data_IF_271760998429
#
_entry.id   IF_271760998429
#
_cell.length_a   1.000
_cell.length_b   1.000
_cell.length_c   1.000
_cell.angle_alpha   90.00
_cell.angle_beta   90.00
_cell.angle_gamma   90.00
#
_symmetry.space_group_name_H-M   'P 1'
#
loop_
_entity.id
_entity.type
_entity.pdbx_description
1 polymer ?
#
# COMPACT_ATOMS: atom_id res chain seq x y z
N UNK A 1 13.14 18.80 -25.32
CA UNK A 1 11.97 19.18 -25.55
C UNK A 1 11.89 20.65 -25.27
N UNK A 2 11.42 21.83 -26.17
CA UNK A 2 11.17 22.89 -25.76
C UNK A 2 9.84 23.21 -26.02
N UNK A 3 8.76 23.24 -25.30
CA UNK A 3 7.85 24.13 -25.27
C UNK A 3 7.54 25.39 -25.05
N UNK A 4 7.33 25.71 -26.50
CA UNK A 4 7.19 27.50 -26.58
C UNK A 4 6.12 28.26 -26.04
N UNK A 5 6.64 29.29 -26.15
CA UNK A 5 5.12 30.60 -25.64
C UNK A 5 4.14 30.68 -26.09
N UNK A 6 3.15 30.91 -25.32
CA UNK A 6 1.32 30.74 -25.86
C UNK A 6 1.09 29.14 -25.71
N UNK A 7 1.59 28.36 -25.31
CA UNK A 7 1.35 26.97 -25.01
C UNK A 7 0.54 27.32 -23.69
N UNK A 8 -0.58 26.67 -23.43
CA UNK A 8 -1.39 27.30 -21.96
C UNK A 8 -1.47 26.01 -21.51
N UNK A 9 -1.92 24.69 -22.30
CA UNK A 9 -1.81 23.23 -21.22
C UNK A 9 -0.63 22.80 -22.14
N UNK A 10 -0.29 21.66 -21.59
CA UNK A 10 0.20 20.67 -21.81
C UNK A 10 -0.35 19.66 -22.29
N UNK A 11 -1.11 18.73 -23.09
CA UNK A 11 -2.08 17.77 -22.96
C UNK A 11 -2.19 16.58 -22.70
N UNK A 12 -3.17 15.97 -22.08
CA UNK A 12 -2.99 14.61 -21.96
C UNK A 12 -2.32 13.35 -22.90
N UNK A 13 -0.98 12.91 -22.11
CA UNK A 13 -0.24 11.65 -22.69
C UNK A 13 0.30 12.45 -23.52
N UNK A 14 0.62 13.43 -23.66
CA UNK A 14 1.44 14.13 -24.88
C UNK A 14 2.85 14.13 -25.14
N UNK A 15 3.42 13.57 -24.13
CA UNK A 15 4.94 12.48 -23.98
C UNK A 15 4.68 11.71 -23.67
N UNK A 16 3.79 10.56 -23.46
CA UNK A 16 4.10 9.17 -23.18
C UNK A 16 4.82 8.61 -23.50
N UNK A 17 5.13 7.84 -22.87
CA UNK A 17 6.50 6.97 -23.37
C UNK A 17 7.46 7.56 -24.32
N UNK A 18 7.90 8.54 -24.04
CA UNK A 18 9.05 8.81 -24.86
C UNK A 18 10.30 9.07 -24.01
N UNK A 19 10.96 7.32 -24.03
CA UNK A 19 11.97 7.34 -23.47
C UNK A 19 13.25 7.89 -23.16
N UNK A 20 13.45 8.56 -24.76
CA UNK A 20 14.86 8.92 -25.42
C UNK A 20 14.87 10.80 -24.84
N UNK A 21 13.47 11.28 -24.12
CA UNK A 21 13.94 12.50 -23.29
C UNK A 21 13.84 12.93 -22.47
N UNK A 22 15.42 13.20 -22.62
CA UNK A 22 16.19 13.55 -21.09
C UNK A 22 15.64 14.59 -20.41
N UNK A 23 15.20 15.97 -21.27
CA UNK A 23 15.34 17.22 -20.68
C UNK A 23 13.87 17.71 -21.61
N UNK A 24 13.08 19.12 -20.43
CA UNK A 24 11.89 19.44 -20.99
C UNK A 24 12.19 20.68 -20.25
N UNK A 25 12.38 21.66 -21.63
CA UNK A 25 12.22 22.89 -20.80
C UNK A 25 10.72 23.60 -21.33
N UNK A 26 10.35 24.22 -20.24
CA UNK A 26 8.65 24.55 -20.19
C UNK A 26 8.32 25.98 -20.39
N UNK A 27 8.39 26.74 -21.42
CA UNK A 27 8.13 28.26 -21.70
C UNK A 27 7.00 29.08 -21.52
N UNK A 28 6.95 30.00 -21.45
CA UNK A 28 5.34 31.05 -20.49
C UNK A 28 4.01 30.42 -21.44
N UNK A 29 3.23 31.03 -20.36
CA UNK A 29 1.86 30.50 -20.29
C UNK A 29 1.17 29.28 -20.23
N UNK A 30 1.79 27.90 -19.68
CA UNK A 30 1.35 26.94 -19.54
C UNK A 30 0.70 26.94 -17.79
N UNK A 31 -0.08 26.60 -18.09
CA UNK A 31 -1.41 27.18 -16.80
C UNK A 31 -1.57 25.41 -16.19
N UNK A 32 -1.33 24.55 -17.55
CA UNK A 32 -1.81 22.70 -16.78
C UNK A 32 -0.80 21.76 -17.49
N UNK A 33 -0.25 20.44 -16.77
CA UNK A 33 0.23 19.79 -17.22
C UNK A 33 -1.08 18.86 -17.15
N UNK A 34 -1.42 18.19 -18.38
CA UNK A 34 -2.89 17.28 -17.68
C UNK A 34 -2.08 15.48 -17.90
N UNK A 35 -3.56 14.56 -17.35
CA UNK A 35 -3.08 13.68 -16.67
C UNK A 35 -2.20 12.61 -17.71
N UNK A 36 -1.09 12.00 -17.25
CA UNK A 36 -0.11 10.88 -18.17
C UNK A 36 0.45 11.88 -18.83
N UNK A 37 0.65 13.44 -19.24
CA UNK A 37 1.25 14.19 -19.82
C UNK A 37 2.62 13.83 -20.52
N UNK A 38 3.76 13.28 -19.13
CA UNK A 38 5.25 12.65 -19.19
C UNK A 38 4.95 11.07 -18.81
N UNK A 39 4.08 10.19 -18.59
CA UNK A 39 3.66 8.90 -18.22
C UNK A 39 5.20 8.53 -19.05
N UNK A 40 6.26 7.63 -18.33
CA UNK A 40 7.00 7.10 -18.88
C UNK A 40 7.87 7.21 -19.94
N UNK A 41 8.46 8.71 -19.22
CA UNK A 41 9.49 9.17 -19.88
C UNK A 41 10.55 9.42 -19.20
N UNK A 42 11.20 7.52 -19.41
CA UNK A 42 12.61 6.89 -18.41
C UNK A 42 13.55 7.73 -18.58
N UNK A 43 13.85 7.87 -19.70
CA UNK A 43 15.42 9.08 -19.96
C UNK A 43 15.23 10.69 -19.00
N UNK A 44 14.25 11.06 -18.56
CA UNK A 44 13.64 12.38 -17.79
C UNK A 44 14.73 12.50 -16.50
N UNK A 45 15.52 12.88 -16.26
CA UNK A 45 16.52 13.25 -15.27
C UNK A 45 16.59 14.15 -13.85
N UNK A 46 15.07 15.59 -14.60
CA UNK A 46 14.69 16.21 -13.77
C UNK A 46 13.35 17.12 -13.96
N UNK A 47 12.96 17.51 -13.39
CA UNK A 47 11.67 18.50 -13.47
C UNK A 47 11.51 19.69 -12.92
N UNK A 48 11.58 21.51 -14.23
CA UNK A 48 11.41 22.21 -12.95
C UNK A 48 10.14 22.78 -13.80
N UNK A 49 8.73 22.95 -12.94
CA UNK A 49 7.76 23.17 -13.30
C UNK A 49 7.87 24.96 -13.39
N UNK A 50 7.83 25.43 -14.35
CA UNK A 50 7.88 27.29 -14.26
C UNK A 50 6.11 27.81 -13.79
N UNK A 51 6.72 28.80 -12.68
CA UNK A 51 5.82 29.91 -12.17
C UNK A 51 4.59 29.95 -13.29
N UNK A 52 3.93 29.68 -13.49
CA UNK A 52 2.70 30.57 -13.71
C UNK A 52 1.71 28.69 -14.12
N UNK A 53 2.08 27.48 -13.84
CA UNK A 53 1.54 26.40 -13.86
C UNK A 53 0.62 26.38 -12.51
N UNK A 54 -0.35 26.17 -12.61
CA UNK A 54 -1.60 26.23 -11.23
C UNK A 54 -2.29 24.68 -11.24
N UNK A 55 -2.01 23.58 -12.02
CA UNK A 55 -2.05 22.21 -12.18
C UNK A 55 -1.81 21.25 -12.48
N UNK A 56 -1.42 20.14 -12.00
CA UNK A 56 -0.59 19.25 -12.89
C UNK A 56 -1.78 17.71 -12.37
N UNK A 57 -1.70 17.52 -13.91
CA UNK A 57 -2.58 15.73 -13.42
C UNK A 57 -2.14 14.83 -12.99
N UNK A 58 -3.18 13.98 -12.54
CA UNK A 58 -2.72 12.72 -12.05
C UNK A 58 -1.97 11.50 -12.87
N UNK A 59 -0.70 10.93 -12.19
CA UNK A 59 -0.08 10.63 -13.02
C UNK A 59 0.81 11.18 -14.05
N UNK A 60 1.12 12.38 -13.99
CA UNK A 60 1.43 13.49 -15.20
C UNK A 60 3.35 12.84 -15.41
N UNK A 61 3.80 12.16 -14.39
CA UNK A 61 5.18 11.57 -14.25
C UNK A 61 5.48 10.41 -13.79
N UNK A 62 4.64 9.74 -14.08
CA UNK A 62 4.58 8.13 -14.10
C UNK A 62 5.69 7.75 -14.51
N UNK A 63 5.90 6.77 -13.87
CA UNK A 63 7.15 5.74 -14.50
C UNK A 63 8.46 6.79 -15.42
N UNK A 64 8.64 7.83 -14.49
CA UNK A 64 9.81 8.43 -14.58
C UNK A 64 10.73 8.13 -13.87
N UNK A 65 11.51 6.76 -14.54
CA UNK A 65 12.25 5.88 -13.09
C UNK A 65 13.80 6.79 -12.77
N UNK A 66 13.92 7.45 -13.83
CA UNK A 66 15.48 8.39 -13.31
C UNK A 66 15.33 9.42 -13.27
N UNK A 67 13.98 9.84 -12.90
CA UNK A 67 14.02 11.03 -12.50
C UNK A 67 14.30 11.45 -11.25
N UNK A 68 15.36 12.74 -11.17
CA UNK A 68 16.53 12.60 -9.44
C UNK A 68 15.72 14.31 -8.63
N UNK A 69 15.57 15.02 -9.53
CA UNK A 69 14.97 16.30 -8.97
C UNK A 69 13.69 16.85 -9.66
N UNK A 70 12.99 17.50 -8.62
CA UNK A 70 11.63 18.14 -8.59
C UNK A 70 11.06 19.03 -8.05
N UNK A 71 10.52 20.02 -8.85
CA UNK A 71 10.79 21.54 -8.22
C UNK A 71 9.43 22.05 -8.87
N UNK A 72 8.78 22.52 -8.13
CA UNK A 72 7.24 22.42 -8.41
C UNK A 72 7.23 24.26 -7.82
N UNK A 73 6.32 24.99 -8.65
CA UNK A 73 5.95 26.82 -8.68
C UNK A 73 5.48 27.21 -7.44
N UNK A 74 5.35 28.16 -6.93
CA UNK A 74 4.73 28.98 -6.22
C UNK A 74 3.22 28.99 -6.28
N UNK A 75 2.80 29.10 -7.93
CA UNK A 75 1.92 29.36 -8.48
C UNK A 75 0.74 28.19 -8.35
N UNK A 76 1.51 26.57 -7.95
CA UNK A 76 0.30 25.39 -8.31
C UNK A 76 -0.53 25.50 -7.10
N UNK A 77 -1.70 24.96 -7.15
CA UNK A 77 -2.79 24.81 -6.52
C UNK A 77 -3.36 23.54 -6.57
N UNK A 78 -3.28 23.03 -7.16
CA UNK A 78 -3.71 21.23 -7.10
C UNK A 78 -2.75 20.38 -7.85
N UNK A 79 -3.10 19.24 -7.52
CA UNK A 79 -2.97 17.69 -8.48
C UNK A 79 -4.22 17.70 -8.74
N UNK A 80 -4.59 17.29 -9.69
CA UNK A 80 -5.94 16.52 -10.53
C UNK A 80 -6.07 15.10 -9.96
N UNK A 81 -7.03 15.19 -9.64
CA UNK A 81 -7.05 13.30 -9.62
C UNK A 81 -8.34 12.89 -9.96
N UNK A 82 -8.62 11.89 -10.66
CA UNK A 82 -9.61 11.24 -11.20
C UNK A 82 -10.17 10.68 -10.18
N UNK A 83 -10.04 10.08 -9.08
CA UNK A 83 -10.52 9.12 -8.04
C UNK A 83 -10.25 9.49 -6.74
N UNK A 84 -9.64 10.39 -6.63
CA UNK A 84 -9.33 11.13 -5.10
C UNK A 84 -8.08 10.27 -4.59
N UNK A 85 -7.62 9.69 -5.50
CA UNK A 85 -5.75 9.02 -4.91
C UNK A 85 -4.91 9.92 -5.69
N UNK A 86 -4.04 10.49 -5.37
CA UNK A 86 -2.96 11.21 -6.26
C UNK A 86 -2.13 9.99 -6.27
N UNK A 87 -1.47 10.29 -7.46
CA UNK A 87 0.35 9.40 -7.73
C UNK A 87 1.26 10.15 -8.99
N UNK A 88 1.20 11.37 -8.91
CA UNK A 88 1.90 11.90 -10.02
C UNK A 88 3.14 11.94 -10.36
N UNK A 89 3.90 11.21 -9.45
CA UNK A 89 5.00 10.60 -9.26
C UNK A 89 5.40 8.78 -8.98
N UNK A 90 3.91 8.27 -9.45
CA UNK A 90 3.99 7.09 -9.34
C UNK A 90 5.00 6.19 -10.12
N UNK A 91 6.02 5.54 -9.35
CA UNK A 91 6.96 4.32 -9.51
C UNK A 91 8.34 5.72 -10.12
N UNK A 92 8.64 6.85 -9.63
CA UNK A 92 9.49 7.51 -10.27
C UNK A 92 10.42 6.69 -8.04
N UNK A 93 11.31 5.94 -8.59
CA UNK A 93 11.77 5.98 -7.64
C UNK A 93 13.55 6.29 -7.43
N UNK A 94 14.06 6.38 -8.39
CA UNK A 94 15.42 7.68 -8.40
C UNK A 94 15.01 9.10 -7.68
N UNK A 95 14.07 9.75 -7.33
CA UNK A 95 14.20 11.33 -6.75
C UNK A 95 14.76 11.20 -5.66
N UNK A 96 15.52 12.26 -5.35
CA UNK A 96 16.07 12.40 -3.96
C UNK A 96 16.24 13.80 -3.78
N UNK A 97 15.17 14.37 -4.50
CA UNK A 97 15.16 16.43 -4.12
C UNK A 97 14.04 16.63 -4.60
N UNK A 98 12.96 16.91 -3.62
CA UNK A 98 11.89 17.73 -4.08
C UNK A 98 11.92 19.14 -3.34
N UNK A 99 11.45 20.00 -4.23
CA UNK A 99 11.34 21.52 -3.93
C UNK A 99 9.94 22.23 -4.02
N UNK A 100 9.07 22.24 -3.13
CA UNK A 100 8.47 23.34 -3.40
C UNK A 100 8.19 24.93 -3.29
N UNK A 101 8.01 25.98 -4.23
CA UNK A 101 8.88 27.17 -3.98
C UNK A 101 8.30 28.39 -2.85
N UNK A 102 8.83 28.64 -2.43
CA UNK A 102 8.37 29.35 -1.42
C UNK A 102 6.94 30.54 -1.68
N UNK A 103 6.49 30.38 -0.82
CA UNK A 103 5.63 31.40 -1.06
C UNK A 103 3.99 30.66 -1.69
N UNK A 104 4.22 29.39 -2.34
CA UNK A 104 3.07 28.48 -2.66
C UNK A 104 2.39 28.27 -1.50
N UNK A 105 0.86 28.78 -1.72
CA UNK A 105 -0.03 28.93 -0.77
C UNK A 105 -0.72 28.07 -0.43
N UNK A 106 -0.72 26.65 -0.88
CA UNK A 106 -1.31 25.26 -0.53
C UNK A 106 -0.08 24.40 -0.66
N UNK A 107 1.17 24.21 -1.16
CA UNK A 107 1.73 22.64 -1.24
C UNK A 107 3.35 23.66 -0.23
N UNK A 108 3.53 22.20 0.63
CA UNK A 108 5.39 22.73 0.73
C UNK A 108 5.96 21.76 1.17
N UNK A 109 7.22 21.46 1.03
CA UNK A 109 8.39 20.37 1.18
C UNK A 109 9.51 20.54 2.35
N UNK A 110 9.45 21.52 2.85
CA UNK A 110 9.42 21.70 4.35
C UNK A 110 10.65 21.36 4.46
N UNK A 111 11.80 21.49 3.82
CA UNK A 111 13.09 20.82 3.65
C UNK A 111 13.21 19.41 3.86
N UNK A 112 12.00 18.72 3.81
CA UNK A 112 12.03 17.25 3.71
C UNK A 112 12.04 16.61 2.50
N UNK A 113 12.06 16.65 1.76
CA UNK A 113 11.95 16.29 0.46
C UNK A 113 10.24 15.68 0.48
N UNK A 114 9.51 16.51 0.64
CA UNK A 114 8.38 15.60 0.63
C UNK A 114 7.47 17.06 -0.21
N UNK A 115 5.96 16.65 -0.60
CA UNK A 115 4.72 17.32 -0.92
C UNK A 115 4.03 17.38 0.30
N UNK A 116 3.28 18.23 0.63
CA UNK A 116 2.51 18.42 1.88
C UNK A 116 1.39 19.42 1.39
N UNK A 117 0.19 18.83 1.36
CA UNK A 117 -0.88 19.91 1.87
C UNK A 117 -0.81 20.52 2.96
N UNK A 118 -0.69 21.94 3.13
CA UNK A 118 -1.00 22.21 4.30
C UNK A 118 -1.93 22.78 5.00
N UNK A 119 -3.33 22.64 4.28
CA UNK A 119 -4.57 22.80 4.82
C UNK A 119 -5.11 21.97 5.63
N UNK A 120 -4.55 20.82 4.99
CA UNK A 120 -4.91 19.26 5.56
C UNK A 120 -3.84 18.64 6.52
N UNK A 121 -2.90 19.34 6.64
CA UNK A 121 -1.46 18.78 6.95
C UNK A 121 -1.29 17.53 6.59
N UNK A 122 -1.54 16.94 5.16
CA UNK A 122 -1.22 15.39 4.58
C UNK A 122 0.16 15.77 3.53
N UNK A 123 0.64 14.38 3.99
CA UNK A 123 2.44 14.31 3.71
C UNK A 123 1.44 13.52 1.86
N UNK A 124 1.39 14.16 0.78
CA UNK A 124 0.79 13.77 -0.58
C UNK A 124 1.89 12.82 -1.44
N UNK A 125 3.54 13.05 -1.51
CA UNK A 125 3.79 12.43 -1.77
C UNK A 125 5.84 12.60 -1.22
N UNK A 126 6.43 11.46 -1.19
CA UNK A 126 7.88 11.45 -0.59
C UNK A 126 8.81 10.51 -1.13
N UNK A 127 10.09 10.81 -1.37
CA UNK A 127 10.80 9.83 -1.65
C UNK A 127 12.22 9.32 -1.15
N UNK A 128 12.83 8.70 -1.70
CA UNK A 128 13.68 7.95 -0.38
C UNK A 128 14.88 8.28 0.82
N UNK A 129 14.81 9.99 0.33
CA UNK A 129 15.74 10.94 0.99
C UNK A 129 14.54 11.94 2.00
N UNK A 130 13.69 11.45 2.03
CA UNK A 130 12.42 12.13 2.59
C UNK A 130 12.64 11.60 4.33
N UNK A 131 11.73 12.72 5.05
CA UNK A 131 11.53 12.94 6.47
C UNK A 131 9.91 13.40 6.06
N UNK A 132 9.53 12.68 7.81
CA UNK A 132 7.69 13.32 7.09
C UNK A 132 8.14 14.46 8.67
N UNK A 133 7.23 15.63 8.08
CA UNK A 133 7.89 16.81 9.04
C UNK A 133 6.62 16.43 9.95
N UNK A 134 7.50 17.63 11.01
CA UNK A 134 6.89 17.48 12.08
C UNK A 134 5.35 18.65 12.14
N UNK A 135 4.29 17.97 12.24
CA UNK A 135 3.03 18.64 12.16
C UNK A 135 2.34 18.22 11.10
N UNK A 136 2.78 17.47 10.23
CA UNK A 136 2.33 16.85 9.12
C UNK A 136 1.38 15.27 10.79
N UNK A 137 0.04 15.25 9.86
CA UNK A 137 -1.11 14.77 10.57
C UNK A 137 -1.18 13.46 9.95
N UNK A 138 -1.76 13.31 8.39
CA UNK A 138 -2.00 12.57 7.66
C UNK A 138 -0.55 12.14 6.75
N UNK A 139 -0.52 10.52 6.43
CA UNK A 139 0.07 10.02 5.33
C UNK A 139 -0.71 9.47 4.38
N UNK A 140 -0.60 10.36 3.17
CA UNK A 140 -1.59 10.28 2.10
C UNK A 140 -1.83 9.02 1.52
N UNK A 141 -2.60 8.94 0.23
CA UNK A 141 -2.92 7.76 -0.31
C UNK A 141 -1.99 7.61 -1.16
N UNK A 142 -0.98 6.23 -1.29
CA UNK A 142 0.46 6.71 -2.03
C UNK A 142 1.17 7.63 -2.45
N UNK A 143 1.81 8.26 -0.99
CA UNK A 143 2.50 8.91 -0.69
C UNK A 143 3.76 8.72 -0.68
N UNK A 144 4.13 7.36 -0.42
CA UNK A 144 5.36 6.78 -0.73
C UNK A 144 5.07 5.30 -1.49
N UNK A 145 4.15 5.17 -2.84
CA UNK A 145 3.78 4.05 -3.86
C UNK A 145 5.07 3.57 -3.98
N UNK A 146 5.61 2.30 -3.87
CA UNK A 146 6.49 2.23 -4.62
C UNK A 146 7.92 2.49 -4.27
N UNK A 147 8.26 3.06 -3.82
CA UNK A 147 9.57 3.91 -3.20
C UNK A 147 10.28 2.70 -2.44
N UNK A 148 11.10 1.54 -3.38
CA UNK A 148 11.75 0.67 -3.25
C UNK A 148 13.05 0.76 -2.90
N UNK A 149 13.83 2.22 -2.76
CA UNK A 149 14.54 2.26 -2.22
C UNK A 149 14.48 2.51 -1.27
N UNK A 150 12.98 3.45 -0.52
CA UNK A 150 13.17 4.01 0.98
C UNK A 150 13.43 2.51 2.44
N UNK A 151 14.57 2.77 3.17
CA UNK A 151 15.18 1.68 3.64
C UNK A 151 14.29 2.20 5.33
N UNK A 152 14.27 3.06 5.42
CA UNK A 152 13.51 3.50 6.81
C UNK A 152 12.61 4.76 6.61
N UNK A 153 11.46 4.89 7.62
CA UNK A 153 11.02 6.15 7.71
C UNK A 153 10.48 6.21 9.23
N UNK A 154 10.84 7.36 10.09
CA UNK A 154 10.31 7.75 11.06
C UNK A 154 9.08 8.35 10.99
N UNK A 155 7.87 7.77 11.64
CA UNK A 155 6.55 8.43 12.05
C UNK A 155 6.51 9.46 13.21
N UNK A 156 6.77 10.90 13.13
CA UNK A 156 6.26 11.69 14.29
C UNK A 156 5.03 11.26 14.85
N UNK A 157 5.52 11.85 15.83
CA UNK A 157 5.02 12.11 16.84
C UNK A 157 3.31 13.14 16.56
N UNK A 158 2.10 12.93 16.39
CA UNK A 158 1.30 13.85 16.00
C UNK A 158 0.51 12.93 14.41
N UNK A 159 1.23 12.19 13.79
CA UNK A 159 0.22 11.40 12.92
C UNK A 159 -0.50 10.34 13.24
N UNK A 160 -1.69 10.98 12.79
CA UNK A 160 -2.85 10.18 13.33
C UNK A 160 -3.34 9.30 11.86
N UNK A 161 -3.31 9.27 11.10
CA UNK A 161 -3.55 8.42 10.14
C UNK A 161 -2.59 7.87 8.79
N UNK A 162 -2.55 6.80 8.51
CA UNK A 162 -1.79 6.29 7.12
C UNK A 162 -2.61 5.40 6.26
N UNK A 163 -2.96 6.16 5.20
CA UNK A 163 -3.91 6.26 4.21
C UNK A 163 -3.41 4.54 3.36
N UNK A 164 -4.67 4.20 2.49
CA UNK A 164 -4.68 3.03 1.18
C UNK A 164 -3.14 3.32 0.71
N UNK A 165 -2.95 2.04 0.78
CA UNK A 165 -1.51 2.12 -0.12
C UNK A 165 -0.43 3.49 0.13
N UNK A 166 0.06 3.95 1.03
CA UNK A 166 0.85 4.64 1.57
C UNK A 166 2.10 4.61 1.16
N UNK A 167 2.64 3.13 1.81
CA UNK A 167 3.95 2.63 1.57
C UNK A 167 3.95 1.20 0.87
N UNK A 168 2.58 1.09 -0.01
CA UNK A 168 2.48 0.01 -0.98
C UNK A 168 3.86 -0.28 -1.27
N UNK A 169 4.50 -1.58 -1.68
CA UNK A 169 5.68 -1.78 -2.50
C UNK A 169 6.60 -1.29 -1.87
N UNK A 170 6.62 -0.27 -0.71
CA UNK A 170 8.41 -0.01 -0.24
C UNK A 170 9.51 -1.60 -0.18
N UNK A 171 9.50 -2.05 -1.18
CA UNK A 171 10.18 -3.57 -0.67
C UNK A 171 11.80 -3.18 0.48
N UNK A 172 12.39 -1.96 -0.04
CA UNK A 172 13.12 -1.59 0.84
C UNK A 172 12.86 -1.28 2.95
N UNK A 173 12.39 -0.96 2.82
CA UNK A 173 11.01 -0.60 3.92
C UNK A 173 11.33 -1.64 5.22
N UNK A 174 12.71 -1.87 5.96
CA UNK A 174 12.92 -2.89 7.43
C UNK A 174 11.94 -3.15 8.67
N UNK A 175 11.84 -1.51 8.82
CA UNK A 175 11.36 -1.45 10.15
C UNK A 175 9.91 -0.68 10.07
N UNK A 176 9.58 -0.77 11.34
CA UNK A 176 8.07 0.19 11.53
C UNK A 176 7.96 0.52 12.66
N UNK A 177 8.27 1.83 13.19
CA UNK A 177 7.74 2.18 14.31
C UNK A 177 6.49 2.89 14.45
N UNK A 178 5.06 2.52 15.24
CA UNK A 178 4.28 3.00 15.29
C UNK A 178 3.60 4.05 16.15
N UNK A 179 3.70 5.58 16.46
CA UNK A 179 3.49 6.25 17.50
C UNK A 179 2.80 6.57 18.22
N UNK A 180 2.26 6.86 19.63
CA UNK A 180 1.03 7.04 20.12
C UNK A 180 -0.41 7.58 19.37
N UNK A 181 0.34 8.55 18.92
CA UNK A 181 -0.88 9.58 17.94
C UNK A 181 -1.48 8.34 17.01
N UNK A 182 -0.90 7.47 16.42
CA UNK A 182 -1.36 6.56 15.41
C UNK A 182 -3.25 6.14 15.78
N UNK A 183 -3.85 6.72 15.43
CA UNK A 183 -5.58 6.02 15.12
C UNK A 183 -5.82 5.10 14.17
N UNK A 184 -5.69 5.55 12.80
CA UNK A 184 -5.88 4.97 11.84
C UNK A 184 -4.81 4.14 10.95
N UNK A 185 -4.72 3.24 10.63
CA UNK A 185 -3.86 2.26 9.36
C UNK A 185 -4.83 1.56 8.51
N UNK A 186 -4.76 2.22 7.04
CA UNK A 186 -5.60 1.16 6.43
C UNK A 186 -4.75 -0.11 6.18
N UNK A 187 -5.80 -1.12 5.41
CA UNK A 187 -5.33 -2.68 5.39
C UNK A 187 -4.01 -2.87 4.21
N UNK A 188 -4.35 -1.90 3.40
CA UNK A 188 -3.58 -2.05 2.12
C UNK A 188 -2.05 -1.31 1.53
N UNK A 189 -1.87 -0.57 3.47
CA UNK A 189 -0.75 0.71 3.68
C UNK A 189 0.81 0.31 3.44
N UNK A 190 0.99 -0.95 3.81
CA UNK A 190 1.94 -1.67 3.86
C UNK A 190 2.13 -3.01 3.28
N UNK A 191 1.43 -3.40 2.37
CA UNK A 191 0.95 -3.92 1.31
C UNK A 191 2.67 -4.57 0.09
N UNK A 192 3.14 -5.60 -0.11
CA UNK A 192 4.35 -5.67 -0.23
C UNK A 192 5.66 -5.04 -0.04
N UNK A 193 5.79 -4.67 1.35
CA UNK A 193 6.59 -4.26 2.05
C UNK A 193 7.56 -5.14 2.73
N UNK A 194 8.69 -5.37 2.81
CA UNK A 194 9.50 -6.09 3.41
C UNK A 194 10.06 -6.11 4.43
N UNK A 195 8.78 -5.49 5.61
CA UNK A 195 9.26 -5.53 7.16
C UNK A 195 9.75 -6.45 7.49
N UNK A 196 10.87 -6.72 8.55
CA UNK A 196 11.20 -7.73 9.60
C UNK A 196 10.76 -7.28 11.18
N UNK A 197 10.40 -6.11 11.07
CA UNK A 197 9.87 -5.72 12.82
C UNK A 197 9.01 -4.66 12.66
N UNK A 198 8.15 -4.46 13.25
CA UNK A 198 6.92 -3.68 13.81
C UNK A 198 6.76 -3.46 15.41
N UNK A 199 7.40 -2.05 16.08
CA UNK A 199 6.93 -1.84 17.38
C UNK A 199 5.85 -0.99 17.25
N UNK A 200 5.22 -0.46 18.12
CA UNK A 200 4.44 0.28 18.65
C UNK A 200 4.28 1.02 19.98
N UNK A 201 3.98 2.07 19.87
CA UNK A 201 4.15 2.53 21.28
C UNK A 201 3.76 2.00 22.54
N UNK A 202 3.59 2.08 23.66
CA UNK A 202 2.90 1.87 24.67
C UNK A 202 2.18 2.48 24.78
N UNK A 203 1.73 3.96 24.42
CA UNK A 203 0.80 4.42 24.59
C UNK A 203 -0.31 4.66 23.87
N UNK A 204 0.21 4.25 22.49
CA UNK A 204 -0.98 3.75 21.41
C UNK A 204 -2.40 3.10 22.03
N UNK A 205 -3.54 4.11 22.06
CA UNK A 205 -4.95 3.91 22.52
C UNK A 205 -5.21 2.52 21.50
N UNK A 206 -5.10 2.34 20.60
CA UNK A 206 -5.38 1.77 19.51
C UNK A 206 -4.64 0.39 18.82
N UNK A 207 -3.58 0.86 18.75
CA UNK A 207 -2.68 -0.78 18.34
C UNK A 207 -1.68 -1.46 19.68
N UNK A 208 -1.10 -2.32 19.53
CA UNK A 208 -0.47 -3.14 20.32
C UNK A 208 0.57 -3.61 18.82
N UNK A 209 1.85 -4.13 19.41
CA UNK A 209 2.77 -4.27 18.71
C UNK A 209 3.05 -5.86 19.36
N UNK A 210 2.73 -7.00 19.27
CA UNK A 210 2.65 -7.89 19.94
C UNK A 210 3.02 -8.77 18.61
N UNK A 211 4.45 -9.93 19.13
CA UNK A 211 4.56 -10.77 18.26
C UNK A 211 5.45 -10.15 16.95
N UNK A 212 5.72 -9.32 16.65
CA UNK A 212 6.20 -8.48 15.34
C UNK A 212 4.68 -8.41 14.35
N UNK A 213 3.92 -7.97 15.28
CA UNK A 213 2.35 -7.86 14.21
C UNK A 213 1.89 -6.44 14.74
N UNK A 214 0.83 -5.73 13.77
CA UNK A 214 0.28 -4.73 14.50
C UNK A 214 -1.06 -5.34 14.84
N UNK A 215 -1.28 -4.87 15.90
CA UNK A 215 -3.01 -5.66 16.34
C UNK A 215 -4.10 -4.61 17.07
N UNK A 216 -5.29 -4.81 16.29
CA UNK A 216 -5.89 -4.05 16.59
C UNK A 216 -6.43 -4.04 18.10
N UNK A 217 -6.81 -3.00 18.95
CA UNK A 217 -6.81 -3.42 20.30
C UNK A 217 -8.70 -3.67 20.76
N UNK A 218 -9.25 -3.21 19.77
CA UNK A 218 -10.83 -3.14 19.83
C UNK A 218 -11.08 -4.54 19.81
N UNK A 219 -10.60 -5.10 18.77
CA UNK A 219 -11.04 -6.36 18.21
C UNK A 219 -10.30 -7.58 18.46
N UNK A 220 -9.53 -7.54 18.26
CA UNK A 220 -8.07 -8.29 18.18
C UNK A 220 -7.26 -8.77 16.64
N UNK A 221 -7.99 -7.91 15.38
CA UNK A 221 -7.26 -8.40 14.33
C UNK A 221 -5.77 -7.88 14.35
N UNK A 222 -5.19 -8.56 13.77
CA UNK A 222 -4.10 -8.34 13.31
C UNK A 222 -4.17 -7.59 11.58
N UNK A 223 -3.65 -6.65 11.27
CA UNK A 223 -3.97 -5.31 11.08
C UNK A 223 -2.66 -5.71 9.38
N UNK A 224 -1.22 -5.72 10.16
CA UNK A 224 -0.31 -5.66 9.60
C UNK A 224 1.15 -7.17 10.58
N UNK A 225 1.39 -7.75 9.43
CA UNK A 225 2.71 -8.29 9.68
C UNK A 225 3.91 -8.53 9.39
N UNK A 226 4.79 -8.94 9.54
CA UNK A 226 6.20 -8.60 9.01
C UNK A 226 6.65 -10.74 8.79
N UNK A 227 7.86 -10.67 8.34
CA UNK A 227 8.77 -12.08 7.88
C UNK A 227 8.92 -12.45 9.40
N UNK A 228 9.29 -11.79 10.37
CA UNK A 228 9.24 -12.45 11.86
C UNK A 228 7.76 -12.30 12.63
N UNK A 229 6.84 -12.33 12.03
CA UNK A 229 5.46 -12.22 13.28
C UNK A 229 5.41 -13.74 13.38
N UNK A 230 4.92 -13.51 14.97
CA UNK A 230 4.03 -14.30 15.42
C UNK A 230 2.56 -14.06 16.04
N UNK A 231 1.59 -14.66 15.25
CA UNK A 231 0.46 -14.37 15.75
C UNK A 231 -0.22 -14.47 17.36
N UNK A 232 -0.21 -13.12 18.18
CA UNK A 232 -0.09 -13.31 19.20
C UNK A 232 -1.40 -13.85 19.78
N UNK A 233 -1.48 -14.88 20.75
CA UNK A 233 -2.64 -15.48 21.24
C UNK A 233 -3.76 -14.92 21.14
N UNK A 234 -4.54 -13.51 21.57
CA UNK A 234 -5.44 -13.05 22.17
C UNK A 234 -5.77 -12.59 20.45
N UNK A 235 -5.07 -13.02 19.12
CA UNK A 235 -5.56 -12.28 18.08
C UNK A 235 -6.91 -13.16 17.60
N UNK A 236 -8.16 -12.58 17.18
CA UNK A 236 -9.64 -13.38 17.18
C UNK A 236 -9.25 -13.34 15.41
N UNK A 237 -8.92 -12.31 14.77
CA UNK A 237 -9.16 -12.57 12.93
C UNK A 237 -7.69 -12.00 12.33
N UNK A 238 -7.31 -12.49 11.26
CA UNK A 238 -6.24 -12.13 10.60
C UNK A 238 -7.16 -10.97 9.54
N UNK A 239 -6.58 -9.92 9.35
CA UNK A 239 -7.10 -8.80 8.86
C UNK A 239 -6.69 -8.89 7.23
N UNK A 240 -7.77 -8.10 6.51
CA UNK A 240 -7.34 -7.83 5.29
C UNK A 240 -6.00 -8.08 4.89
N UNK A 241 -5.47 -8.37 3.74
CA UNK A 241 -4.13 -7.68 3.46
C UNK A 241 -3.17 -8.08 4.77
N UNK A 242 -3.38 -8.47 5.47
CA UNK A 242 -2.20 -7.92 6.72
C UNK A 242 -0.98 -8.77 6.71
N UNK A 243 -0.79 -9.81 5.79
CA UNK A 243 0.28 -10.47 5.22
C UNK A 243 0.22 -10.45 3.97
N UNK A 244 0.06 -9.67 2.88
CA UNK A 244 -0.23 -9.60 1.58
C UNK A 244 1.12 -9.50 1.56
N UNK A 245 1.86 -10.31 0.27
CA UNK A 245 3.08 -9.83 -0.07
C UNK A 245 4.18 -10.21 0.83
N UNK A 246 4.04 -10.81 2.10
CA UNK A 246 4.87 -10.91 3.12
C UNK A 246 5.64 -12.06 2.66
N UNK A 247 7.12 -12.60 2.40
CA UNK A 247 7.70 -13.66 2.73
C UNK A 247 8.20 -14.32 4.22
N UNK A 248 7.07 -14.84 3.97
CA UNK A 248 6.84 -16.00 5.40
C UNK A 248 6.71 -17.29 5.04
N UNK A 249 7.56 -18.35 5.34
CA UNK A 249 7.41 -19.76 4.74
C UNK A 249 6.06 -20.75 5.51
N UNK A 250 6.25 -20.15 6.90
CA UNK A 250 5.42 -20.92 7.86
C UNK A 250 4.87 -19.65 8.92
N UNK A 251 3.80 -19.79 9.20
CA UNK A 251 2.92 -19.09 10.36
C UNK A 251 1.61 -20.37 11.24
N UNK A 252 2.37 -20.29 12.56
CA UNK A 252 1.76 -20.69 13.35
C UNK A 252 0.28 -19.97 13.38
N UNK A 253 -1.25 -20.42 13.36
CA UNK A 253 -2.10 -19.40 13.53
C UNK A 253 -2.75 -19.75 14.91
N UNK A 254 -2.97 -18.94 16.21
CA UNK A 254 -3.78 -19.63 17.43
C UNK A 254 -4.79 -19.98 16.89
N UNK A 255 -5.29 -20.75 18.26
CA UNK A 255 -6.61 -21.20 17.97
C UNK A 255 -7.73 -20.22 18.61
N UNK A 256 -7.49 -19.43 18.61
CA UNK A 256 -8.25 -18.22 19.17
C UNK A 256 -9.03 -17.10 18.08
N UNK A 257 -8.26 -17.57 16.66
CA UNK A 257 -8.40 -16.83 15.57
C UNK A 257 -9.69 -17.58 15.20
N UNK A 258 -10.51 -16.85 14.55
CA UNK A 258 -12.07 -17.05 13.58
C UNK A 258 -11.84 -16.61 12.02
N UNK A 259 -11.73 -15.54 12.07
CA UNK A 259 -11.64 -15.13 10.83
C UNK A 259 -10.72 -14.77 10.08
N UNK A 260 -9.97 -15.27 8.59
CA UNK A 260 -9.13 -15.12 7.65
C UNK A 260 -9.94 -14.50 6.67
N UNK A 261 -9.36 -12.98 6.86
CA UNK A 261 -10.03 -11.89 5.78
C UNK A 261 -9.25 -12.18 4.11
N UNK A 262 -10.17 -11.06 3.56
CA UNK A 262 -9.38 -10.64 2.17
C UNK A 262 -8.45 -10.64 1.96
N UNK A 263 -8.33 -11.59 1.21
CA UNK A 263 -6.17 -11.69 0.60
C UNK A 263 -5.06 -11.15 1.84
N UNK A 264 -5.65 -12.18 3.26
CA UNK A 264 -4.96 -12.34 4.18
C UNK A 264 -3.54 -12.68 4.18
N UNK A 265 -3.01 -13.64 3.27
CA UNK A 265 -1.90 -14.08 2.74
C UNK A 265 -1.58 -13.97 1.10
N UNK A 266 -2.48 -13.83 0.36
CA UNK A 266 -1.78 -13.22 -1.30
C UNK A 266 -0.65 -13.07 -1.32
N UNK A 267 -0.07 -13.84 -2.41
CA UNK A 267 0.92 -13.38 -2.68
C UNK A 267 2.32 -13.35 -1.73
N UNK A 268 1.85 -14.57 -0.64
CA UNK A 268 2.96 -14.84 0.48
C UNK A 268 3.65 -15.74 -0.39
N UNK A 269 4.91 -15.94 0.45
CA UNK A 269 5.86 -17.11 0.70
C UNK A 269 5.42 -18.55 1.48
N UNK A 270 4.12 -18.58 1.72
CA UNK A 270 3.81 -19.68 2.40
C UNK A 270 4.42 -20.93 1.39
N UNK A 271 4.36 -22.02 2.68
CA UNK A 271 5.26 -23.48 1.93
C UNK A 271 4.01 -24.29 2.99
N UNK A 272 3.29 -24.50 3.84
CA UNK A 272 2.47 -24.66 4.35
C UNK A 272 1.87 -23.70 5.27
N UNK A 273 0.47 -24.20 5.61
CA UNK A 273 -0.53 -23.49 6.45
C UNK A 273 -1.22 -24.85 7.24
N UNK A 274 -1.52 -24.54 8.30
CA UNK A 274 -2.36 -25.34 9.54
C UNK A 274 -3.22 -23.97 10.51
N UNK A 275 -4.28 -24.54 9.80
CA UNK A 275 -6.09 -23.44 10.18
C UNK A 275 -6.06 -24.14 11.46
N UNK A 276 -6.41 -23.43 12.57
CA UNK A 276 -6.63 -24.45 14.03
C UNK A 276 -8.59 -24.29 13.85
N UNK A 277 -8.95 -25.26 14.91
CA UNK A 277 -10.45 -25.67 14.90
C UNK A 277 -10.96 -24.24 16.14
N UNK A 278 -11.62 -23.69 15.54
CA UNK A 278 -12.54 -22.35 15.56
C UNK A 278 -12.85 -21.72 14.76
N UNK A 279 -11.93 -21.60 13.49
CA UNK A 279 -11.99 -20.72 12.46
C UNK A 279 -12.87 -21.06 12.27
N UNK A 280 -13.69 -19.95 11.86
CA UNK A 280 -15.45 -19.97 11.09
C UNK A 280 -15.18 -19.90 9.80
N UNK A 281 -14.38 -18.40 8.85
CA UNK A 281 -14.73 -18.29 7.57
C UNK A 281 -13.40 -17.83 7.32
N UNK A 282 -12.62 -18.22 5.72
CA UNK A 282 -12.06 -17.70 4.99
C UNK A 282 -12.36 -17.10 3.79
N UNK A 283 -12.11 -15.89 3.88
CA UNK A 283 -12.56 -14.87 2.68
C UNK A 283 -12.13 -15.14 1.56
N UNK A 284 -12.65 -14.48 0.50
CA UNK A 284 -12.17 -14.01 -1.05
C UNK A 284 -10.49 -14.01 -0.88
N UNK A 285 -9.34 -14.88 -2.05
CA UNK A 285 -8.43 -14.60 -2.44
C UNK A 285 -7.32 -15.06 -0.57
N UNK A 286 -7.85 -15.33 0.74
CA UNK A 286 -7.36 -15.32 1.21
C UNK A 286 -5.79 -15.75 1.17
N UNK A 287 -5.79 -16.81 0.74
CA UNK A 287 -4.29 -17.43 0.15
C UNK A 287 -4.36 -17.54 -1.50
N UNK A 288 -4.46 -16.39 -1.98
CA UNK A 288 -4.72 -16.31 -3.69
C UNK A 288 -2.89 -15.89 -3.96
N UNK A 289 -2.55 -16.73 -5.22
CA UNK A 289 -1.09 -16.63 -5.59
C UNK A 289 0.31 -16.40 -4.78
N UNK A 290 -0.02 -17.75 -4.12
CA UNK A 290 1.11 -18.19 -3.32
C UNK A 290 2.14 -19.40 -4.06
N UNK A 291 2.99 -18.73 -4.55
CA UNK A 291 3.21 -19.84 -5.52
C UNK A 291 4.30 -20.97 -4.97
N UNK A 292 4.14 -21.10 -3.45
CA UNK A 292 5.13 -22.09 -2.84
C UNK A 292 4.30 -22.81 -1.95
N UNK A 293 3.15 -22.40 -1.95
CA UNK A 293 1.62 -23.03 -1.16
C UNK A 293 1.48 -24.45 -1.33
N UNK A 294 1.66 -25.65 -0.82
CA UNK A 294 1.74 -26.89 -1.12
C UNK A 294 0.40 -27.55 -0.44
N UNK A 295 1.02 -27.19 0.86
CA UNK A 295 0.16 -28.24 1.51
C UNK A 295 -0.77 -27.03 2.28
N UNK A 296 -2.09 -27.04 2.62
CA UNK A 296 -3.28 -26.22 3.61
C UNK A 296 -3.92 -27.25 4.61
N UNK A 297 -4.06 -26.93 5.58
CA UNK A 297 -5.03 -28.12 6.89
C UNK A 297 -6.58 -27.31 7.38
N UNK A 298 -7.27 -27.33 6.63
CA UNK A 298 -8.69 -26.62 7.17
C UNK A 298 -9.40 -27.61 8.07
N UNK A 299 -10.12 -26.50 9.10
CA UNK A 299 -10.80 -27.19 10.47
C UNK A 299 -11.92 -27.71 10.23
N UNK A 300 -12.44 -28.39 11.04
CA UNK A 300 -13.76 -29.20 10.85
C UNK A 300 -15.02 -27.32 11.06
N UNK A 301 -14.53 -26.17 12.29
CA UNK A 301 -15.38 -25.70 12.25
C UNK A 301 -15.49 -24.79 11.13
N UNK A 302 -14.86 -24.98 9.87
CA UNK A 302 -15.45 -24.17 9.19
C UNK A 302 -16.73 -24.62 8.72
N UNK A 303 -17.42 -25.98 8.91
CA UNK A 303 -19.04 -26.22 8.51
C UNK A 303 -19.82 -25.39 9.79
N UNK A 304 -19.36 -24.90 10.60
CA UNK A 304 -20.28 -24.58 11.44
C UNK A 304 -21.07 -23.40 11.46
N UNK A 305 -20.21 -22.48 10.25
CA UNK A 305 -21.02 -21.34 9.76
C UNK A 305 -21.42 -21.02 8.81
N UNK A 306 -22.43 -22.64 8.25
CA UNK A 306 -23.33 -22.97 7.37
C UNK A 306 -24.47 -22.35 7.35
N UNK A 307 -24.65 -21.36 8.26
CA UNK A 307 -25.85 -20.32 7.32
C UNK A 307 -25.62 -18.78 6.95
N UNK A 308 -24.70 -19.01 5.99
CA UNK A 308 -24.13 -17.94 5.09
C UNK A 308 -23.83 -18.70 3.27
N UNK A 309 -24.96 -18.05 2.81
CA UNK A 309 -25.53 -18.54 1.16
C UNK A 309 -25.28 -19.56 0.78
N UNK A 310 -26.24 -20.55 0.74
CA UNK A 310 -25.97 -21.99 0.12
C UNK A 310 -25.21 -21.62 -1.24
N UNK A 311 -24.99 -20.78 -1.81
CA UNK A 311 -24.18 -20.20 -3.41
C UNK A 311 -22.73 -20.40 -3.46
N UNK A 312 -21.75 -20.17 -2.55
CA UNK A 312 -20.82 -19.97 -2.65
C UNK A 312 -20.01 -20.50 -1.66
N UNK A 313 -19.01 -21.52 -1.64
CA UNK A 313 -17.60 -22.07 -0.85
C UNK A 313 -17.73 -21.17 0.39
N UNK A 314 -17.06 -22.07 1.23
CA UNK A 314 -16.89 -21.07 3.04
C UNK A 314 -15.47 -20.55 2.66
N UNK A 315 -14.28 -21.54 1.71
CA UNK A 315 -13.31 -21.29 0.99
C UNK A 315 -13.29 -20.88 -0.36
N UNK A 316 -14.16 -20.85 -1.30
CA UNK A 316 -13.94 -20.56 -2.77
C UNK A 316 -13.26 -19.31 -3.31
N UNK A 317 -12.18 -19.28 -3.88
CA UNK A 317 -11.47 -18.92 -4.65
C UNK A 317 -10.19 -17.87 -3.69
N UNK A 318 -10.28 -19.02 -2.57
CA UNK A 318 -9.12 -18.58 -1.22
C UNK A 318 -7.91 -18.73 -1.97
N UNK A 319 -7.78 -19.87 -2.60
CA UNK A 319 -6.77 -20.39 -3.20
C UNK A 319 -6.53 -19.92 -4.40
N UNK A 320 -6.86 -19.19 -5.02
CA UNK A 320 -6.51 -18.98 -6.73
C UNK A 320 -5.80 -18.60 -7.09
N UNK A 321 -5.16 -19.15 -8.44
CA UNK A 321 -3.90 -19.38 -8.71
C UNK A 321 -2.40 -19.64 -7.55
N UNK A 322 -3.06 -20.84 -6.47
CA UNK A 322 -1.77 -21.07 -5.54
C UNK A 322 -1.79 -22.79 -6.10
N UNK A 323 -0.43 -23.41 -5.87
CA UNK A 323 -0.74 -24.29 -6.14
C UNK A 323 -0.68 -25.43 -5.66
N UNK A 324 -1.84 -25.60 -4.92
CA UNK A 324 -2.17 -26.60 -3.51
C UNK A 324 -2.57 -27.88 -4.11
N UNK A 325 -1.71 -28.48 -3.65
CA UNK A 325 -1.54 -30.09 -4.54
C UNK A 325 -2.49 -30.99 -3.01
N UNK A 326 -2.09 -30.53 -2.04
CA UNK A 326 -2.64 -30.99 -0.77
C UNK A 326 -3.57 -30.00 0.33
N UNK A 327 -4.66 -30.50 0.39
CA UNK A 327 -5.77 -30.15 1.17
C UNK A 327 -5.98 -31.16 2.08
N UNK A 328 -5.21 -30.90 3.30
CA UNK A 328 -6.06 -32.08 4.60
C UNK A 328 -7.17 -31.68 5.36
N UNK A 329 -8.19 -32.04 5.38
CA UNK A 329 -9.38 -31.57 5.98
C UNK A 329 -9.79 -33.13 6.34
N UNK A 330 -10.39 -33.67 7.80
CA UNK A 330 -10.99 -34.48 8.68
C UNK A 330 -12.41 -34.57 8.48
N UNK A 331 -12.99 -33.78 7.39
CA UNK A 331 -14.33 -34.81 6.63
C UNK A 331 -14.51 -35.40 5.79
N UNK A 332 -16.14 -35.61 5.83
CA UNK A 332 -16.62 -36.18 4.55
C UNK A 332 -16.06 -35.71 3.36
N UNK A 333 -16.03 -36.41 1.94
CA UNK A 333 -16.12 -35.97 1.03
C UNK A 333 -16.35 -34.60 0.02
N UNK A 334 -18.06 -34.68 0.57
CA UNK A 334 -18.79 -33.98 0.62
C UNK A 334 -18.68 -32.80 0.95
N UNK A 335 -18.55 -32.78 2.25
CA UNK A 335 -18.18 -31.52 3.19
C UNK A 335 -17.03 -30.71 2.37
N UNK A 336 -16.27 -31.42 2.14
CA UNK A 336 -14.26 -31.00 1.51
C UNK A 336 -14.90 -30.05 -0.03
N UNK A 337 -16.05 -31.17 -0.78
CA UNK A 337 -16.20 -30.17 -2.09
C UNK A 337 -17.09 -29.26 -1.53
N UNK A 338 -18.13 -29.32 -0.64
CA UNK A 338 -19.02 -28.07 -0.83
C UNK A 338 -18.09 -26.85 0.31
N UNK A 339 -16.50 -27.42 0.95
CA UNK A 339 -16.34 -26.06 1.17
C UNK A 339 -15.44 -25.28 0.03
N UNK A 340 -14.88 -26.18 -0.97
CA UNK A 340 -14.02 -25.69 -1.79
C UNK A 340 -14.78 -25.18 -3.45
N UNK A 341 -16.11 -25.49 -3.58
CA UNK A 341 -16.56 -25.75 -4.62
C UNK A 341 -18.00 -25.00 -4.49
N UNK A 342 -18.39 -24.99 -3.45
CA UNK A 342 -19.84 -24.87 -2.93
C UNK A 342 -20.81 -25.84 -3.08
N UNK A 343 -22.35 -25.55 -3.68
CA UNK A 343 -23.35 -26.81 -3.64
C UNK A 343 -23.45 -26.81 -5.19
N UNK A 344 -22.96 -26.09 -5.78
CA UNK A 344 -22.58 -26.23 -7.48
C UNK A 344 -24.36 -26.77 -8.00
N UNK A 345 -25.38 -26.07 -7.63
CA UNK A 345 -26.67 -26.57 -8.52
C UNK A 345 -26.46 -26.02 -10.29
N UNK A 346 -26.34 -27.25 -10.89
CA UNK A 346 -25.63 -27.77 -12.38
C UNK A 346 -26.86 -26.39 -12.77
#
# INVERSE_FOLDING_TARGET
VVIPDGVVKIGARAFENCENLTSVCIRGDVREIEYLAFNGCTGLTSIEVPEGVEVIGDSAFRGCVNLQTVQLPASLRSFDSVDGVFSVFEGCTAIMSIVVAEGNPRFASCGCNVIVDKASATLLFGCRESTIPEGAIHVGARAFYKQSQLSAIALPQGIQTIATEAFYGCTGLQNLVVPASVTEVDATAFVFCNLSAVSVDPDNQVYSGEGNTLVRKSDGTVVLGTRQSVIPAPATAIGAFAFCGVDIKRIDVPSSVRFVERSAFAHSSLEEIVLPEGVLEIKDMAFADCPHLKKVALPHSLLDNADFEMDYGVARNAFLRSPVADVDFAGTPEERRFLLEGTGLC
#
